data_IF_273868492400
#
_entry.id   IF_273868492400
#
_cell.length_a   1.000
_cell.length_b   1.000
_cell.length_c   1.000
_cell.angle_alpha   90.00
_cell.angle_beta   90.00
_cell.angle_gamma   90.00
#
_symmetry.space_group_name_H-M   'P 1'
#
loop_
_entity.id
_entity.type
_entity.pdbx_description
1 polymer ?
#
# COMPACT_ATOMS: atom_id res chain seq x y z
N UNK A 1 6.02 -30.98 27.67
CA UNK A 1 5.44 -30.47 27.48
C UNK A 1 3.74 -31.06 27.70
N UNK A 2 3.10 -30.75 28.29
CA UNK A 2 2.01 -31.75 28.34
C UNK A 2 0.78 -30.96 27.54
N UNK A 3 -0.23 -31.40 27.33
CA UNK A 3 -1.29 -31.00 26.48
C UNK A 3 -2.21 -29.79 27.17
N UNK A 4 -1.99 -29.67 28.33
CA UNK A 4 -2.76 -28.42 29.43
C UNK A 4 -2.10 -27.27 29.14
N UNK A 5 -0.46 -27.36 29.25
CA UNK A 5 0.41 -26.56 28.67
C UNK A 5 0.27 -25.45 27.29
N UNK A 6 -0.14 -26.74 26.41
CA UNK A 6 0.17 -26.32 25.29
C UNK A 6 -1.43 -25.05 24.78
N UNK A 7 -3.00 -25.66 25.63
CA UNK A 7 -3.71 -25.00 25.50
C UNK A 7 -3.85 -23.82 26.17
N UNK A 8 -3.08 -23.55 26.95
CA UNK A 8 -2.92 -22.17 28.04
C UNK A 8 -1.76 -21.24 27.27
N UNK A 9 -1.05 -21.85 26.42
CA UNK A 9 -0.13 -21.00 25.51
C UNK A 9 -0.25 -20.98 24.63
N UNK A 10 -1.68 -21.35 23.84
CA UNK A 10 -2.57 -21.12 23.16
C UNK A 10 -3.54 -19.91 23.29
N UNK A 11 -3.79 -20.21 24.39
CA UNK A 11 -5.14 -18.87 24.56
C UNK A 11 -4.20 -17.50 24.66
N UNK A 12 -3.06 -17.77 25.96
CA UNK A 12 -2.24 -16.53 26.14
C UNK A 12 -1.56 -16.01 24.82
N UNK A 13 -0.96 -16.47 23.76
CA UNK A 13 -0.48 -15.84 22.88
C UNK A 13 -1.58 -15.29 21.75
N UNK A 14 -2.98 -16.26 21.64
CA UNK A 14 -3.76 -15.65 21.38
C UNK A 14 -4.47 -14.49 21.70
N UNK A 15 -4.40 -14.10 23.05
CA UNK A 15 -5.00 -12.74 23.48
C UNK A 15 -3.97 -11.76 23.52
N UNK A 16 -2.63 -12.11 23.49
CA UNK A 16 -1.26 -11.50 23.07
C UNK A 16 -0.91 -10.46 22.22
N UNK A 17 -1.34 -11.73 21.15
CA UNK A 17 -1.74 -11.46 19.26
C UNK A 17 -2.52 -10.27 19.60
N UNK A 18 -3.98 -10.40 20.24
CA UNK A 18 -4.90 -10.19 20.31
C UNK A 18 -4.64 -8.16 20.69
N UNK A 19 -3.81 -8.49 21.60
CA UNK A 19 -3.37 -7.32 22.80
C UNK A 19 -2.26 -6.23 21.60
N UNK A 20 -1.29 -6.86 20.76
CA UNK A 20 -0.57 -6.55 20.32
C UNK A 20 -0.83 -6.00 18.52
N UNK A 21 -1.89 -6.43 18.09
CA UNK A 21 -2.60 -5.62 17.40
C UNK A 21 -3.58 -4.39 17.74
N UNK A 22 -4.35 -5.06 18.48
CA UNK A 22 -4.85 -3.65 19.34
C UNK A 22 -4.03 -2.65 19.15
N UNK A 23 -2.79 -2.73 20.14
CA UNK A 23 -1.95 -1.63 20.62
C UNK A 23 -1.08 -1.06 19.13
N UNK A 24 -1.10 -1.86 17.70
CA UNK A 24 -0.67 -1.28 16.66
C UNK A 24 -2.23 -0.61 16.14
N UNK A 25 -3.08 -1.18 16.10
CA UNK A 25 -4.53 -0.27 15.56
C UNK A 25 -4.54 0.77 16.55
N UNK A 26 -4.40 0.80 18.00
CA UNK A 26 -4.48 2.47 18.96
C UNK A 26 -2.99 3.06 18.72
N UNK A 27 -1.98 2.81 18.60
CA UNK A 27 -1.44 3.64 18.25
C UNK A 27 -0.89 4.19 16.48
N UNK A 28 -1.79 3.64 15.97
CA UNK A 28 -2.15 4.22 14.38
C UNK A 28 -3.49 5.19 14.85
N UNK A 29 -3.44 6.25 15.44
CA UNK A 29 -4.95 7.01 15.26
C UNK A 29 -5.52 6.65 14.43
N UNK A 30 -6.59 6.87 14.16
CA UNK A 30 -7.82 6.13 13.11
C UNK A 30 -7.73 7.52 12.13
N UNK A 31 -6.80 7.73 11.41
CA UNK A 31 -6.19 8.73 9.94
C UNK A 31 -5.82 7.42 8.37
N UNK A 32 -7.43 6.93 8.17
CA UNK A 32 -7.15 6.88 6.95
C UNK A 32 -6.73 7.62 5.67
N UNK A 33 -5.76 7.88 5.80
CA UNK A 33 -4.79 9.01 4.73
C UNK A 33 -3.34 7.69 4.82
N UNK A 34 -3.48 6.80 3.67
CA UNK A 34 -2.24 6.50 3.23
C UNK A 34 -1.55 7.19 2.06
N UNK A 35 -0.82 7.72 2.98
CA UNK A 35 0.85 8.70 2.74
C UNK A 35 1.62 8.62 3.60
N UNK A 36 2.64 7.87 4.13
CA UNK A 36 3.70 8.80 5.06
C UNK A 36 4.67 9.40 4.31
N UNK A 37 4.56 10.33 3.96
CA UNK A 37 5.70 11.45 3.51
C UNK A 37 6.54 11.35 3.95
N UNK A 38 7.45 10.60 3.14
CA UNK A 38 9.05 10.77 4.16
C UNK A 38 9.91 11.59 4.19
N UNK A 39 9.73 12.74 4.20
CA UNK A 39 10.61 14.27 4.88
C UNK A 39 9.56 15.04 6.12
N UNK A 40 8.72 14.44 6.37
CA UNK A 40 8.18 14.85 7.21
C UNK A 40 8.78 14.89 9.04
N UNK A 41 9.28 15.36 9.59
CA UNK A 41 10.10 15.33 10.89
C UNK A 41 9.06 14.85 11.93
N UNK A 42 8.50 13.46 12.20
CA UNK A 42 7.78 12.89 12.89
C UNK A 42 8.58 13.49 14.38
N UNK A 43 7.27 14.33 15.26
CA UNK A 43 7.82 15.11 16.36
C UNK A 43 6.71 14.56 17.70
N UNK A 44 7.44 13.37 18.07
CA UNK A 44 6.75 12.70 19.30
C UNK A 44 5.39 11.59 19.25
N UNK A 45 6.00 10.43 19.14
CA UNK A 45 5.78 9.21 20.21
C UNK A 45 5.71 7.98 19.86
N UNK A 46 6.53 6.79 20.47
CA UNK A 46 7.17 5.77 20.22
C UNK A 46 7.81 5.20 19.99
N UNK A 47 9.14 5.39 19.63
CA UNK A 47 10.36 4.91 18.55
C UNK A 47 10.05 3.25 18.89
N UNK A 48 9.05 3.13 17.91
CA UNK A 48 9.14 1.75 17.22
C UNK A 48 10.74 1.21 17.21
N UNK A 49 11.26 0.40 18.32
CA UNK A 49 12.26 -0.68 18.09
C UNK A 49 12.18 -1.58 17.35
N UNK A 50 12.03 -0.80 16.06
CA UNK A 50 12.40 -2.18 14.45
C UNK A 50 13.06 -3.14 14.93
N UNK A 51 14.71 -2.92 15.51
CA UNK A 51 14.94 -4.33 16.01
C UNK A 51 14.62 -4.77 16.75
N UNK A 52 14.20 -4.76 17.67
CA UNK A 52 12.84 -5.74 18.56
C UNK A 52 12.08 -5.99 18.37
N UNK A 53 11.24 -5.53 17.61
CA UNK A 53 9.92 -5.73 16.88
C UNK A 53 10.33 -6.95 16.02
N UNK A 54 11.63 -6.55 14.87
CA UNK A 54 11.13 -7.90 14.06
C UNK A 54 12.78 -9.03 14.83
N UNK A 55 12.79 -8.99 15.89
CA UNK A 55 13.76 -9.93 16.20
C UNK A 55 12.46 -11.19 17.31
N UNK A 56 11.13 -10.07 17.07
CA UNK A 56 9.80 -10.73 18.23
C UNK A 56 9.67 -12.24 17.13
N UNK A 57 9.73 -10.85 15.68
CA UNK A 57 8.70 -11.83 14.47
C UNK A 57 9.83 -12.84 14.46
N UNK A 58 10.92 -12.65 13.90
CA UNK A 58 12.02 -13.98 13.76
C UNK A 58 11.80 -15.30 14.89
N UNK A 59 11.30 -14.75 16.27
CA UNK A 59 11.31 -15.62 17.17
C UNK A 59 10.29 -16.60 17.34
N UNK A 60 8.83 -16.09 16.51
CA UNK A 60 7.58 -16.51 15.87
C UNK A 60 7.79 -17.27 14.85
N UNK A 61 8.69 -17.17 13.76
CA UNK A 61 8.90 -18.05 12.91
C UNK A 61 9.69 -19.74 13.80
N UNK A 62 10.87 -19.27 13.98
CA UNK A 62 11.39 -20.47 14.68
C UNK A 62 10.45 -21.22 15.62
N UNK A 63 9.89 -20.75 16.23
CA UNK A 63 8.93 -21.44 17.29
C UNK A 63 7.52 -22.26 16.16
N UNK A 64 8.11 -21.77 14.72
CA UNK A 64 6.87 -22.50 14.30
C UNK A 64 5.56 -21.79 13.69
N UNK A 65 5.16 -20.80 14.22
CA UNK A 65 4.27 -19.97 14.10
C UNK A 65 4.27 -19.52 12.51
N UNK A 66 3.49 -19.97 11.53
CA UNK A 66 3.47 -19.62 10.54
C UNK A 66 1.99 -19.22 9.98
N UNK A 67 1.75 -18.12 10.01
CA UNK A 67 0.66 -16.97 9.06
C UNK A 67 1.02 -15.93 8.03
N UNK A 68 -0.32 -15.84 7.63
CA UNK A 68 0.00 -14.68 6.60
C UNK A 68 0.22 -13.51 7.41
N UNK A 69 -0.25 -13.29 8.66
CA UNK A 69 -0.20 -12.01 9.29
C UNK A 69 1.70 -11.68 9.70
N UNK A 70 2.07 -12.82 10.19
CA UNK A 70 3.63 -12.88 10.54
C UNK A 70 4.82 -12.34 9.62
N UNK A 71 4.44 -13.17 8.25
CA UNK A 71 5.00 -12.81 7.07
C UNK A 71 4.61 -11.28 6.36
N UNK A 72 3.36 -10.88 6.57
CA UNK A 72 3.06 -9.59 6.42
C UNK A 72 3.26 -8.60 6.92
N UNK A 73 3.83 -8.20 8.16
CA UNK A 73 4.19 -7.79 9.36
C UNK A 73 5.83 -7.50 8.92
N UNK A 74 6.52 -8.96 8.73
CA UNK A 74 8.02 -8.80 8.24
C UNK A 74 8.16 -7.88 7.18
N UNK A 75 7.45 -8.52 6.49
CA UNK A 75 7.99 -7.44 4.90
C UNK A 75 7.40 -6.19 5.36
N UNK A 76 6.27 -5.58 6.01
CA UNK A 76 6.33 -4.12 5.99
C UNK A 76 7.60 -3.58 7.13
N UNK A 77 8.24 -4.40 7.73
CA UNK A 77 9.13 -3.76 8.55
C UNK A 77 9.83 -3.83 7.57
N UNK A 78 10.41 -4.19 6.61
CA UNK A 78 11.30 -4.56 5.54
C UNK A 78 10.84 -3.79 4.78
N UNK A 79 9.70 -3.41 4.08
CA UNK A 79 9.49 -2.05 3.39
C UNK A 79 10.66 -0.71 4.15
N UNK A 80 9.98 -0.68 5.38
CA UNK A 80 9.94 0.47 6.03
C UNK A 80 11.40 0.77 6.15
N UNK A 81 12.12 -0.08 6.57
CA UNK A 81 13.98 -0.32 6.80
C UNK A 81 14.48 -0.10 5.03
N UNK A 82 14.26 -0.04 4.03
CA UNK A 82 14.37 -0.29 2.28
C UNK A 82 15.02 -1.55 2.10
N UNK A 83 14.60 -2.37 3.01
CA UNK A 83 15.13 -3.48 2.46
C UNK A 83 13.74 -4.32 1.92
N UNK A 84 13.90 -3.96 0.08
CA UNK A 84 12.71 -4.31 -1.07
C UNK A 84 12.60 -6.01 -0.89
N UNK A 85 13.78 -6.50 -0.99
CA UNK A 85 14.10 -7.52 -1.84
C UNK A 85 13.84 -8.75 -0.65
N UNK A 86 13.33 -8.50 0.75
CA UNK A 86 13.25 -9.19 1.91
C UNK A 86 11.27 -8.75 1.60
N UNK A 87 10.76 -7.57 1.50
CA UNK A 87 10.20 -7.46 1.89
C UNK A 87 8.64 -8.00 0.90
N UNK A 88 9.45 -7.89 -0.50
CA UNK A 88 8.72 -9.36 -1.38
C UNK A 88 8.60 -10.14 -1.46
N UNK A 89 9.74 -10.71 -0.68
CA UNK A 89 9.97 -12.65 0.17
C UNK A 89 8.78 -12.60 0.70
N UNK A 90 8.89 -11.74 1.96
CA UNK A 90 7.76 -12.01 2.86
C UNK A 90 6.26 -11.60 2.51
N UNK A 91 5.66 -10.45 1.70
CA UNK A 91 4.37 -10.02 0.99
C UNK A 91 4.38 -11.48 0.40
N UNK A 92 5.22 -12.24 -0.22
CA UNK A 92 4.63 -13.14 -0.93
C UNK A 92 4.59 -14.64 -0.60
N UNK A 93 5.32 -15.04 0.87
CA UNK A 93 4.93 -15.90 1.63
C UNK A 93 3.65 -15.96 2.27
N UNK A 94 3.01 -14.56 2.35
CA UNK A 94 1.81 -14.25 3.20
C UNK A 94 0.89 -14.74 2.16
N UNK A 95 0.48 -14.43 1.12
CA UNK A 95 0.03 -14.63 -0.14
C UNK A 95 0.11 -16.19 -0.40
N UNK A 96 1.12 -16.43 -0.01
CA UNK A 96 1.17 -18.07 -0.63
C UNK A 96 0.45 -18.67 0.99
N UNK A 97 -0.39 -18.43 1.92
CA UNK A 97 -0.86 -19.14 2.82
C UNK A 97 -2.50 -18.57 3.21
N UNK A 98 -2.66 -16.98 2.48
CA UNK A 98 -3.52 -16.43 2.18
C UNK A 98 -3.90 -15.51 0.91
N UNK A 99 -4.18 -16.46 0.04
CA UNK A 99 -4.30 -15.36 -1.55
C UNK A 99 -5.05 -14.78 -1.65
N UNK A 100 -5.87 -13.99 -1.05
CA UNK A 100 -6.94 -12.88 -0.63
C UNK A 100 -6.61 -11.54 0.33
N UNK A 101 -4.82 -11.80 1.02
CA UNK A 101 -4.47 -11.11 1.81
C UNK A 101 -4.10 -9.80 0.60
N UNK A 102 -5.06 -8.52 0.67
CA UNK A 102 -5.37 -7.87 0.30
C UNK A 102 -4.22 -6.76 0.16
N UNK A 103 -3.66 -6.20 1.54
CA UNK A 103 -2.44 -5.33 1.71
C UNK A 103 -1.06 -5.50 1.84
N UNK A 104 -1.08 -7.41 1.58
CA UNK A 104 -0.14 -7.81 0.97
C UNK A 104 0.08 -7.68 -0.28
N UNK A 105 -0.48 -7.87 -0.97
CA UNK A 105 -0.87 -7.68 -2.69
C UNK A 105 -0.32 -6.10 -2.69
N UNK A 106 -1.29 -4.76 -2.44
CA UNK A 106 -1.11 -3.95 -2.38
C UNK A 106 0.21 -2.91 -2.13
N UNK A 107 0.90 -3.44 -1.08
CA UNK A 107 2.20 -2.86 -0.31
C UNK A 107 3.31 -3.77 -1.48
N UNK A 108 3.20 -4.79 -1.68
CA UNK A 108 4.62 -5.64 -2.60
C UNK A 108 4.23 -4.78 -4.26
N UNK A 109 2.72 -4.49 -4.55
CA UNK A 109 2.32 -3.79 -5.58
C UNK A 109 3.45 -2.59 -5.79
N UNK A 110 3.05 -1.95 -4.76
CA UNK A 110 3.89 -0.32 -4.55
C UNK A 110 5.44 -0.47 -4.09
N UNK A 111 6.36 -2.24 -3.76
CA UNK A 111 7.52 -1.74 -4.05
C UNK A 111 7.82 -1.79 -5.43
N UNK A 112 6.69 -2.72 -6.42
CA UNK A 112 7.61 -3.30 -7.58
C UNK A 112 7.06 -1.75 -8.51
N UNK A 113 6.31 -1.09 -7.96
CA UNK A 113 6.63 0.53 -8.52
C UNK A 113 7.67 1.12 -8.78
N UNK A 114 8.52 1.22 -7.24
CA UNK A 114 9.58 1.80 -6.68
C UNK A 114 10.75 1.05 -7.58
N UNK A 115 10.59 -0.28 -7.92
CA UNK A 115 11.53 -0.69 -8.78
C UNK A 115 11.62 -0.78 -9.93
N UNK A 116 10.46 0.16 -10.73
CA UNK A 116 10.24 -0.16 -11.57
C UNK A 116 9.49 -1.26 -12.55
N UNK A 117 9.41 -2.29 -11.76
CA UNK A 117 8.44 -3.40 -11.99
C UNK A 117 7.36 -3.20 -12.43
N UNK A 118 6.87 -2.51 -13.62
CA UNK A 118 5.42 -2.24 -13.84
C UNK A 118 4.69 -3.29 -13.97
N UNK A 119 5.34 -4.38 -14.43
CA UNK A 119 4.16 -5.53 -15.37
C UNK A 119 3.75 -6.73 -13.90
N UNK A 120 4.44 -6.62 -12.99
CA UNK A 120 4.42 -6.93 -11.54
C UNK A 120 3.44 -6.42 -10.72
N UNK A 121 3.67 -4.98 -10.79
CA UNK A 121 2.80 -3.85 -9.84
C UNK A 121 1.22 -4.07 -10.94
N UNK A 122 1.33 -4.11 -11.61
CA UNK A 122 -0.25 -4.05 -12.58
C UNK A 122 -0.77 -5.37 -11.90
N UNK A 123 0.08 -6.81 -12.13
CA UNK A 123 -0.91 -7.89 -11.73
C UNK A 123 -1.06 -7.66 -9.76
N UNK A 124 -0.21 -7.35 -9.02
CA UNK A 124 -0.61 -7.12 -7.73
C UNK A 124 -2.08 -6.01 -7.08
N UNK A 125 -2.02 -4.74 -8.50
CA UNK A 125 -3.08 -4.06 -7.76
C UNK A 125 -4.15 -4.22 -9.10
N UNK A 126 -4.12 -5.17 -10.19
CA UNK A 126 -5.19 -5.87 -10.22
C UNK A 126 -5.98 -7.41 -9.48
N UNK A 127 -5.35 -7.37 -8.60
CA UNK A 127 -5.92 -8.39 -7.74
C UNK A 127 -6.30 -7.98 -6.36
N UNK A 128 -5.79 -6.43 -5.89
CA UNK A 128 -6.19 -5.73 -4.89
C UNK A 128 -7.42 -5.08 -5.64
N UNK A 129 -7.85 -4.89 -7.07
CA UNK A 129 -9.24 -4.22 -7.51
C UNK A 129 -10.09 -5.37 -7.59
N UNK A 130 -9.50 -6.94 -7.50
CA UNK A 130 -10.55 -8.15 -8.07
C UNK A 130 -11.87 -7.60 -6.29
N UNK A 131 -10.28 -8.21 -5.54
CA UNK A 131 -10.69 -8.05 -4.18
C UNK A 131 -11.88 -7.30 -3.45
N UNK A 132 -11.14 -5.86 -3.63
CA UNK A 132 -11.69 -4.25 -3.28
C UNK A 132 -11.96 -3.41 -4.47
N UNK A 133 -12.97 -3.52 -5.27
CA UNK A 133 -13.48 -2.50 -5.98
C UNK A 133 -13.49 -1.46 -5.89
N UNK A 134 -13.42 -0.91 -4.49
CA UNK A 134 -14.02 0.26 -4.17
C UNK A 134 -12.52 1.36 -3.67
N UNK A 135 -11.09 0.53 -3.74
CA UNK A 135 -10.15 1.57 -3.30
C UNK A 135 -9.28 2.24 -4.31
N UNK A 136 -9.76 3.20 -4.26
CA UNK A 136 -9.44 4.11 -5.75
C UNK A 136 -7.66 4.31 -5.61
N UNK A 137 -6.97 4.05 -4.29
CA UNK A 137 -5.80 4.08 -4.94
C UNK A 137 -5.45 3.05 -5.52
N UNK A 138 -5.69 1.70 -5.17
CA UNK A 138 -5.07 0.88 -6.39
C UNK A 138 -5.80 0.96 -7.76
N UNK A 139 -6.27 1.34 -8.14
CA UNK A 139 -6.50 1.91 -9.56
C UNK A 139 -5.85 3.06 -10.04
N UNK A 140 -5.84 4.44 -9.44
CA UNK A 140 -5.03 5.05 -9.55
C UNK A 140 -3.65 4.59 -9.50
N UNK A 141 -2.66 3.79 -8.51
CA UNK A 141 -1.37 2.65 -8.71
C UNK A 141 -1.27 2.38 -10.05
N UNK A 142 -2.51 1.79 -10.34
CA UNK A 142 -2.54 0.71 -11.82
C UNK A 142 -2.65 1.42 -12.85
N UNK A 143 -3.15 2.88 -12.61
CA UNK A 143 -2.73 3.46 -14.01
C UNK A 143 -1.78 4.39 -13.67
N UNK A 144 -0.75 4.69 -13.31
CA UNK A 144 0.21 5.28 -13.06
C UNK A 144 1.07 4.19 -13.83
N UNK A 145 0.76 2.69 -13.38
CA UNK A 145 2.10 1.70 -13.90
C UNK A 145 1.74 1.53 -15.89
N UNK A 146 0.33 1.64 -15.83
CA UNK A 146 -0.09 1.29 -17.35
C UNK A 146 0.80 2.94 -17.73
N UNK A 147 0.50 3.89 -17.54
CA UNK A 147 1.32 5.24 -18.13
C UNK A 147 2.91 4.65 -18.54
N UNK A 148 3.51 4.32 -17.52
CA UNK A 148 4.69 3.71 -17.21
C UNK A 148 4.92 2.52 -18.82
N UNK A 149 4.37 1.59 -19.00
CA UNK A 149 4.62 1.17 -19.92
C UNK A 149 3.82 1.07 -21.03
N UNK A 150 3.43 2.70 -21.51
CA UNK A 150 2.77 3.29 -22.15
C UNK A 150 1.28 2.16 -22.80
N UNK A 151 0.41 2.40 -21.90
CA UNK A 151 -0.67 1.41 -21.82
C UNK A 151 -1.74 2.66 -21.41
N UNK A 152 -1.72 3.63 -22.60
CA UNK A 152 -2.33 5.05 -22.19
C UNK A 152 -3.64 5.09 -22.10
N UNK A 153 -5.03 4.25 -22.91
CA UNK A 153 -5.93 4.33 -22.91
C UNK A 153 -6.54 3.86 -21.15
N UNK A 154 -5.49 2.46 -20.69
CA UNK A 154 -6.30 1.35 -19.76
C UNK A 154 -5.72 2.41 -18.23
N UNK A 155 -4.47 3.24 -18.72
CA UNK A 155 -4.47 4.71 -17.86
C UNK A 155 -5.76 5.28 -17.37
N UNK A 156 -6.10 5.40 -18.48
CA UNK A 156 -7.25 6.50 -18.42
C UNK A 156 -8.64 5.93 -17.96
N UNK A 157 -8.73 5.04 -18.38
CA UNK A 157 -10.15 4.08 -17.31
C UNK A 157 -10.04 4.00 -15.93
N UNK A 158 -8.69 3.26 -15.63
CA UNK A 158 -8.20 3.56 -14.46
C UNK A 158 -8.25 5.15 -13.55
N UNK A 159 -7.85 6.06 -13.89
CA UNK A 159 -8.13 7.05 -13.11
C UNK A 159 -9.18 7.87 -13.39
N UNK A 160 -10.42 7.19 -14.43
CA UNK A 160 -12.06 7.81 -14.31
C UNK A 160 -12.66 7.14 -13.19
N UNK A 161 -11.90 5.59 -13.11
CA UNK A 161 -12.67 5.03 -12.23
C UNK A 161 -12.01 5.05 -10.76
N UNK A 162 -10.82 5.70 -10.38
CA UNK A 162 -10.64 6.21 -9.44
C UNK A 162 -11.29 7.63 -9.25
N UNK A 163 -11.60 8.50 -9.87
CA UNK A 163 -12.07 9.94 -9.53
C UNK A 163 -13.53 9.07 -9.27
N UNK A 164 -14.35 8.36 -9.83
CA UNK A 164 -15.50 7.91 -9.73
C UNK A 164 -15.70 7.88 -8.11
N UNK A 165 -14.59 7.31 -7.54
CA UNK A 165 -15.01 6.75 -6.14
C UNK A 165 -14.02 7.80 -5.16
N UNK A 166 -13.74 8.60 -5.37
CA UNK A 166 -12.60 9.13 -4.69
C UNK A 166 -12.52 10.94 -5.55
N UNK A 167 -13.76 11.27 -5.51
CA UNK A 167 -13.94 12.61 -6.54
C UNK A 167 -13.13 13.93 -5.91
N UNK A 168 -12.40 14.40 -4.67
CA UNK A 168 -12.02 14.80 -3.74
C UNK A 168 -10.43 14.66 -3.88
N UNK A 169 -10.17 13.91 -4.54
CA UNK A 169 -8.29 13.76 -4.20
C UNK A 169 -8.21 14.53 -5.82
N UNK A 170 -7.31 15.57 -5.25
CA UNK A 170 -6.74 16.39 -6.67
C UNK A 170 -5.53 15.46 -7.52
N UNK A 171 -4.81 14.50 -6.52
CA UNK A 171 -3.99 14.22 -7.02
C UNK A 171 -4.26 13.60 -8.93
N UNK A 172 -5.51 12.76 -8.48
CA UNK A 172 -6.37 12.11 -9.55
C UNK A 172 -6.77 12.68 -10.66
N UNK A 173 -7.05 13.50 -11.01
CA UNK A 173 -7.55 14.67 -11.61
C UNK A 173 -5.94 14.90 -12.00
N UNK A 174 -5.10 15.25 -11.79
CA UNK A 174 -3.77 16.19 -11.94
C UNK A 174 -2.80 14.65 -12.98
N UNK A 175 -3.38 13.37 -12.25
CA UNK A 175 -2.64 12.63 -13.02
C UNK A 175 -3.32 12.41 -14.03
N UNK A 176 -4.78 12.53 -14.58
CA UNK A 176 -5.94 12.10 -15.62
C UNK A 176 -5.40 12.95 -16.49
N UNK A 177 -4.97 14.22 -16.34
CA UNK A 177 -4.74 15.32 -17.46
C UNK A 177 -3.10 15.04 -18.00
N UNK A 178 -2.48 14.60 -17.53
CA UNK A 178 -1.38 13.84 -18.34
C UNK A 178 -1.62 13.17 -19.34
N UNK A 179 -2.79 11.84 -19.03
CA UNK A 179 -3.23 10.90 -20.27
C UNK A 179 -3.85 11.38 -21.09
N UNK A 180 -4.88 13.10 -20.34
CA UNK A 180 -5.29 13.70 -21.37
C UNK A 180 -4.38 14.07 -22.79
N UNK A 181 -3.33 14.67 -22.08
CA UNK A 181 -2.43 15.63 -23.16
C UNK A 181 -1.88 14.44 -24.01
N UNK A 182 -1.41 13.32 -23.48
CA UNK A 182 -0.70 11.99 -24.16
C UNK A 182 -1.80 11.60 -25.14
N UNK A 183 -3.09 11.90 -25.04
CA UNK A 183 -4.33 11.26 -26.12
C UNK A 183 -4.50 12.54 -27.22
N UNK A 184 -3.75 13.88 -26.56
CA UNK A 184 -3.49 14.76 -27.62
C UNK A 184 -5.35 16.04 -27.87
N UNK A 185 -5.98 15.01 -26.36
CA UNK A 185 -6.96 15.52 -25.35
C UNK A 185 -7.36 16.74 -24.55
N UNK A 186 -6.34 17.92 -25.06
CA UNK A 186 -6.18 19.44 -24.74
C UNK A 186 -6.60 19.90 -23.63
N UNK A 187 -8.16 20.69 -23.84
CA UNK A 187 -9.21 20.42 -23.57
C UNK A 187 -10.19 20.12 -22.16
N UNK A 188 -10.10 18.89 -21.99
CA UNK A 188 -10.31 18.10 -21.12
C UNK A 188 -9.01 17.90 -20.14
N UNK A 189 -8.06 18.10 -20.46
CA UNK A 189 -6.72 17.77 -19.75
C UNK A 189 -6.96 19.51 -19.09
N UNK A 190 -7.10 20.31 -19.56
CA UNK A 190 -7.21 21.63 -18.80
C UNK A 190 -8.24 21.51 -17.68
N UNK A 191 -9.58 20.88 -18.35
CA UNK A 191 -10.26 20.62 -17.79
C UNK A 191 -10.80 20.41 -16.44
N UNK A 192 -9.41 19.21 -16.16
CA UNK A 192 -8.97 18.13 -15.19
C UNK A 192 -7.81 19.02 -14.07
N UNK A 193 -7.02 19.74 -14.40
CA UNK A 193 -6.15 20.57 -13.96
C UNK A 193 -6.69 21.65 -13.37
N UNK A 194 -7.61 22.47 -14.19
CA UNK A 194 -8.46 23.52 -13.58
C UNK A 194 -9.09 22.64 -12.15
N UNK A 195 -9.57 21.45 -12.38
CA UNK A 195 -11.01 20.61 -11.05
C UNK A 195 -9.55 20.35 -9.98
N UNK A 196 -8.48 20.68 -10.07
CA UNK A 196 -6.99 19.88 -9.06
C UNK A 196 -6.74 20.67 -8.49
N UNK A 197 -6.57 22.02 -9.28
CA UNK A 197 -6.12 23.35 -8.81
C UNK A 197 -7.34 23.65 -7.75
N UNK A 198 -8.53 23.79 -8.30
CA UNK A 198 -9.69 24.36 -6.98
C UNK A 198 -9.94 23.25 -6.06
N UNK A 199 -9.37 21.94 -6.17
CA UNK A 199 -9.20 20.66 -4.26
C UNK A 199 -7.83 21.23 -4.25
N UNK A 200 -7.34 22.25 -4.36
CA UNK A 200 -6.03 22.34 -3.54
C UNK A 200 -4.69 21.99 -4.37
N UNK A 201 -4.58 21.28 -5.21
CA UNK A 201 -3.69 21.31 -6.08
C UNK A 201 -2.38 22.32 -5.67
N UNK A 202 -1.32 22.23 -5.23
CA UNK A 202 -0.11 23.62 -5.24
C UNK A 202 0.77 23.83 -6.74
N UNK A 203 0.30 24.89 -6.69
CA UNK A 203 1.13 25.06 -7.86
C UNK A 203 2.14 25.14 -8.45
N UNK A 204 3.20 24.31 -7.51
CA UNK A 204 4.72 23.63 -7.60
C UNK A 204 4.61 22.31 -8.53
N UNK A 205 3.82 21.93 -8.86
CA UNK A 205 3.63 20.88 -9.26
C UNK A 205 2.92 21.12 -10.44
N UNK A 206 2.17 22.43 -10.71
CA UNK A 206 1.71 22.65 -12.12
C UNK A 206 2.76 23.55 -13.49
N UNK A 207 3.90 23.65 -12.16
CA UNK A 207 4.68 24.91 -12.96
C UNK A 207 6.06 23.98 -13.57
N UNK A 208 6.33 22.63 -13.22
CA UNK A 208 7.96 22.20 -13.94
C UNK A 208 7.38 21.44 -15.31
N UNK A 209 6.81 21.99 -15.92
CA UNK A 209 6.44 21.36 -17.30
C UNK A 209 6.76 22.54 -17.80
#
# INVERSE_FOLDING_TARGET
MEKKERIILVTTVSVFFCLLTLLIILAIGSDKTGFVNPEAPVKNEAEINIDSELKKIEILIKMGFENADIYYNRGWIYSWVGRNDLAIKDYSSALELDNQYVDAYFNRGLIYMKEKNYPEAISDFTDVIKSDPTMSDAFCNRGNAYLKTGKVEQALEDYTKAISLNDKDPDLYYNRAFVYRALGRLKDADTDLEKAEALGLKTEKLKRQ
#
